data_IF_583680803279
#
_entry.id   IF_583680803279
#
_cell.length_a   1.000
_cell.length_b   1.000
_cell.length_c   1.000
_cell.angle_alpha   90.00
_cell.angle_beta   90.00
_cell.angle_gamma   90.00
#
_symmetry.space_group_name_H-M   'P 1'
#
loop_
_entity.id
_entity.type
_entity.pdbx_description
1 polymer ?
#
# COMPACT_ATOMS: atom_id res chain seq x y z
N UNK A 1 -128.66 138.05 -109.18
CA UNK A 1 -129.04 138.63 -107.64
C UNK A 1 -129.71 137.26 -106.67
N UNK A 2 -130.84 136.67 -106.62
CA UNK A 2 -131.33 135.50 -105.47
C UNK A 2 -130.83 134.10 -105.87
N UNK A 3 -130.14 133.78 -106.97
CA UNK A 3 -129.92 132.37 -107.11
C UNK A 3 -128.12 131.89 -106.87
N UNK A 4 -127.52 133.40 -107.61
CA UNK A 4 -125.69 133.29 -107.19
C UNK A 4 -125.37 133.65 -105.95
N UNK A 5 -126.09 133.86 -104.84
CA UNK A 5 -126.32 134.01 -103.31
C UNK A 5 -126.15 132.82 -102.82
N UNK A 6 -126.98 131.46 -103.28
CA UNK A 6 -127.22 130.36 -102.96
C UNK A 6 -125.66 129.35 -103.29
N UNK A 7 -125.70 129.64 -104.32
CA UNK A 7 -124.53 128.74 -104.90
C UNK A 7 -123.70 129.49 -104.68
N UNK A 8 -123.16 130.65 -104.11
CA UNK A 8 -121.88 130.79 -103.60
C UNK A 8 -121.87 130.41 -101.41
N UNK A 9 -123.29 130.07 -101.49
CA UNK A 9 -123.27 129.45 -100.12
C UNK A 9 -122.89 128.07 -100.13
N UNK A 10 -123.20 127.43 -101.04
CA UNK A 10 -123.08 126.05 -101.07
C UNK A 10 -121.34 125.32 -101.46
N UNK A 11 -120.71 126.47 -102.64
CA UNK A 11 -120.11 126.63 -102.73
C UNK A 11 -118.76 126.75 -101.35
N UNK A 12 -119.20 127.88 -100.20
CA UNK A 12 -118.69 127.96 -99.19
C UNK A 12 -118.63 126.65 -98.09
N UNK A 13 -119.77 126.50 -98.40
CA UNK A 13 -120.24 124.98 -97.65
C UNK A 13 -119.28 123.90 -97.64
N UNK A 14 -118.87 123.67 -99.23
CA UNK A 14 -118.21 122.93 -99.64
C UNK A 14 -116.40 123.15 -99.35
N UNK A 15 -116.19 124.74 -99.47
CA UNK A 15 -114.70 124.79 -99.23
C UNK A 15 -114.54 124.60 -97.96
N UNK A 16 -115.95 125.04 -97.03
CA UNK A 16 -115.30 125.14 -95.67
C UNK A 16 -115.35 123.33 -95.04
N UNK A 17 -115.59 122.73 -95.67
CA UNK A 17 -115.74 121.10 -95.74
C UNK A 17 -114.55 120.74 -96.06
N UNK A 18 -114.05 121.43 -96.93
CA UNK A 18 -112.70 120.49 -98.12
C UNK A 18 -111.72 121.01 -96.91
N UNK A 19 -111.97 122.79 -96.74
CA UNK A 19 -111.15 122.91 -95.27
C UNK A 19 -110.82 122.42 -94.26
N UNK A 20 -112.37 122.02 -93.28
CA UNK A 20 -112.06 120.54 -92.51
C UNK A 20 -111.54 119.61 -92.29
N UNK A 21 -111.74 118.98 -93.95
CA UNK A 21 -111.05 117.36 -94.20
C UNK A 21 -109.91 117.66 -94.67
N UNK A 22 -109.29 119.26 -95.05
CA UNK A 22 -107.98 119.07 -95.37
C UNK A 22 -107.23 119.18 -93.81
N UNK A 23 -107.89 120.31 -93.15
CA UNK A 23 -107.55 120.24 -91.24
C UNK A 23 -107.29 118.97 -90.93
N UNK A 24 -108.23 117.87 -91.29
CA UNK A 24 -108.17 117.00 -90.18
C UNK A 24 -106.71 116.06 -90.73
N UNK A 25 -106.79 116.01 -92.27
CA UNK A 25 -105.75 115.22 -92.72
C UNK A 25 -104.29 115.49 -92.52
N UNK A 26 -104.34 116.64 -92.23
CA UNK A 26 -103.13 117.63 -91.47
C UNK A 26 -102.91 117.20 -90.05
N UNK A 27 -103.98 117.31 -89.47
CA UNK A 27 -104.15 116.79 -87.84
C UNK A 27 -103.43 115.18 -87.74
N UNK A 28 -104.10 114.33 -88.54
CA UNK A 28 -103.80 112.62 -88.78
C UNK A 28 -102.38 112.76 -89.11
N UNK A 29 -101.71 113.53 -90.06
CA UNK A 29 -100.51 113.38 -90.36
C UNK A 29 -99.61 114.19 -89.53
N UNK A 30 -100.06 115.18 -88.96
CA UNK A 30 -98.98 115.53 -87.68
C UNK A 30 -99.23 114.47 -86.44
N UNK A 31 -100.03 113.96 -86.30
CA UNK A 31 -100.10 113.10 -85.18
C UNK A 31 -99.28 111.48 -85.72
N UNK A 32 -99.72 111.04 -86.64
CA UNK A 32 -99.11 109.85 -87.57
C UNK A 32 -97.35 110.11 -87.37
N UNK A 33 -96.80 111.14 -87.55
CA UNK A 33 -95.61 112.10 -87.53
C UNK A 33 -94.90 111.79 -85.82
N UNK A 34 -95.66 112.28 -85.29
CA UNK A 34 -95.07 112.18 -83.65
C UNK A 34 -94.92 111.32 -83.16
N UNK A 35 -96.07 110.34 -83.57
CA UNK A 35 -96.10 108.65 -83.25
C UNK A 35 -94.98 108.16 -84.13
N UNK A 36 -94.75 108.27 -85.20
CA UNK A 36 -93.41 107.66 -86.06
C UNK A 36 -91.91 108.34 -85.23
N UNK A 37 -92.30 109.27 -84.78
CA UNK A 37 -90.73 110.12 -84.11
C UNK A 37 -90.90 109.10 -82.52
N UNK A 38 -91.92 109.27 -82.15
CA UNK A 38 -92.01 108.37 -80.99
C UNK A 38 -91.29 107.12 -80.98
N UNK A 39 -91.96 105.84 -81.97
CA UNK A 39 -91.20 104.58 -82.42
C UNK A 39 -90.34 104.57 -82.41
N UNK A 40 -89.53 105.57 -83.42
CA UNK A 40 -88.04 105.87 -83.73
C UNK A 40 -87.59 105.99 -82.30
N UNK A 41 -87.73 106.58 -81.73
CA UNK A 41 -86.90 106.75 -80.48
C UNK A 41 -86.87 105.55 -79.14
N UNK A 42 -88.13 105.11 -79.35
CA UNK A 42 -88.19 103.60 -78.81
C UNK A 42 -87.28 103.03 -79.55
N UNK A 43 -87.52 102.97 -80.34
CA UNK A 43 -86.38 101.40 -81.38
C UNK A 43 -85.17 101.83 -81.00
N UNK A 44 -84.43 103.25 -81.41
CA UNK A 44 -82.97 103.68 -80.79
C UNK A 44 -82.71 103.27 -79.42
N UNK A 45 -83.56 103.55 -78.71
CA UNK A 45 -83.81 103.36 -77.15
C UNK A 45 -83.56 101.73 -76.87
N UNK A 46 -84.56 101.16 -77.10
CA UNK A 46 -84.11 99.61 -77.29
C UNK A 46 -82.97 98.98 -77.66
N UNK A 47 -82.55 99.52 -79.04
CA UNK A 47 -81.09 99.12 -79.72
C UNK A 47 -80.29 99.39 -78.71
N UNK A 48 -79.67 100.70 -78.34
CA UNK A 48 -79.05 101.02 -77.43
C UNK A 48 -78.99 100.32 -75.87
N UNK A 49 -80.41 99.89 -75.16
CA UNK A 49 -79.96 99.31 -74.22
C UNK A 49 -80.21 97.33 -74.51
N UNK A 50 -80.45 97.26 -75.70
CA UNK A 50 -80.04 95.62 -75.89
C UNK A 50 -78.40 95.50 -76.05
N UNK A 51 -77.85 96.67 -76.80
CA UNK A 51 -76.43 96.84 -77.26
C UNK A 51 -75.72 96.92 -75.52
N UNK A 52 -75.95 97.54 -74.82
CA UNK A 52 -75.63 97.45 -73.33
C UNK A 52 -75.63 96.46 -72.60
N UNK A 53 -76.71 95.04 -72.77
CA UNK A 53 -77.00 93.84 -71.72
C UNK A 53 -76.08 93.14 -72.59
N UNK A 54 -75.93 93.46 -74.18
CA UNK A 54 -75.04 92.35 -74.64
C UNK A 54 -73.31 92.24 -74.64
N UNK A 55 -73.22 93.42 -74.65
CA UNK A 55 -71.82 94.18 -74.02
C UNK A 55 -71.33 93.84 -72.40
N UNK A 56 -72.51 93.82 -71.31
CA UNK A 56 -72.49 93.36 -70.41
C UNK A 56 -72.58 91.70 -70.16
N UNK A 57 -73.25 91.12 -71.25
CA UNK A 57 -72.95 90.08 -71.30
C UNK A 57 -71.82 89.23 -71.53
N UNK A 58 -71.10 89.76 -72.84
CA UNK A 58 -69.68 89.33 -72.77
C UNK A 58 -68.98 89.96 -72.08
N UNK A 59 -68.66 90.99 -71.41
CA UNK A 59 -68.06 90.78 -70.10
C UNK A 59 -68.09 90.06 -68.97
N UNK A 60 -69.45 89.35 -68.74
CA UNK A 60 -69.36 88.69 -67.56
C UNK A 60 -69.32 87.21 -67.99
N UNK A 61 -69.49 86.89 -69.31
CA UNK A 61 -69.26 86.13 -70.15
C UNK A 61 -67.26 85.62 -69.75
N UNK A 62 -66.66 86.91 -69.86
CA UNK A 62 -64.95 86.69 -70.38
C UNK A 62 -64.14 86.83 -69.10
N UNK A 63 -65.18 87.77 -67.91
CA UNK A 63 -64.68 87.44 -66.25
C UNK A 63 -65.07 85.80 -66.01
N UNK A 64 -66.22 84.93 -66.33
CA UNK A 64 -66.50 83.66 -65.47
C UNK A 64 -65.49 82.62 -66.52
N UNK A 65 -64.84 82.89 -67.67
CA UNK A 65 -64.42 82.34 -68.40
C UNK A 65 -63.16 82.36 -67.62
N UNK A 66 -62.22 83.17 -67.50
CA UNK A 66 -61.34 83.90 -66.69
C UNK A 66 -61.13 82.97 -65.35
N UNK A 67 -62.19 83.28 -64.71
CA UNK A 67 -62.39 82.36 -63.21
C UNK A 67 -62.38 80.91 -63.51
N UNK A 68 -63.19 80.18 -64.46
CA UNK A 68 -62.94 78.88 -65.06
C UNK A 68 -62.00 78.06 -64.73
N UNK A 69 -60.61 78.78 -66.21
CA UNK A 69 -59.84 78.92 -66.45
C UNK A 69 -58.98 78.70 -64.62
N UNK A 70 -58.61 79.60 -64.09
CA UNK A 70 -58.28 80.01 -62.88
C UNK A 70 -58.74 78.64 -61.99
N UNK A 71 -60.13 78.35 -61.55
CA UNK A 71 -60.36 77.14 -60.89
C UNK A 71 -59.80 75.45 -61.48
N UNK A 72 -59.63 75.51 -62.53
CA UNK A 72 -59.42 74.49 -63.18
C UNK A 72 -57.72 74.38 -63.32
N UNK A 73 -56.76 75.53 -63.35
CA UNK A 73 -55.09 75.49 -62.95
C UNK A 73 -55.47 75.33 -61.18
N UNK A 74 -55.85 75.48 -60.38
CA UNK A 74 -55.95 75.22 -58.79
C UNK A 74 -56.56 73.68 -58.78
N UNK A 75 -57.60 73.06 -59.57
CA UNK A 75 -57.59 71.59 -59.47
C UNK A 75 -56.51 70.68 -60.20
N UNK A 76 -55.71 71.12 -61.29
CA UNK A 76 -55.14 70.22 -61.53
C UNK A 76 -53.53 70.33 -60.51
N UNK A 77 -53.56 71.76 -59.98
CA UNK A 77 -52.05 72.22 -58.87
C UNK A 77 -52.51 71.01 -57.91
N UNK A 78 -53.65 70.95 -57.33
CA UNK A 78 -54.06 70.62 -55.82
C UNK A 78 -54.25 68.43 -56.51
N UNK A 79 -54.94 67.96 -57.55
CA UNK A 79 -54.27 67.01 -58.27
C UNK A 79 -52.84 66.56 -58.18
N UNK A 80 -52.17 67.32 -58.51
CA UNK A 80 -50.61 67.09 -59.08
C UNK A 80 -49.93 66.99 -57.36
N UNK A 81 -50.17 67.84 -56.57
CA UNK A 81 -50.08 67.54 -54.84
C UNK A 81 -51.09 66.52 -54.36
N UNK A 82 -52.00 66.01 -54.45
CA UNK A 82 -52.28 64.78 -54.17
C UNK A 82 -51.64 63.67 -54.35
N UNK A 83 -51.31 63.34 -55.81
CA UNK A 83 -51.32 62.31 -56.55
C UNK A 83 -49.53 62.43 -56.26
N UNK A 84 -48.73 63.65 -55.80
CA UNK A 84 -47.26 63.42 -55.33
C UNK A 84 -47.62 62.95 -53.60
N UNK A 85 -48.13 63.38 -53.06
CA UNK A 85 -48.67 63.12 -51.38
C UNK A 85 -48.98 61.30 -51.30
N UNK A 86 -49.44 60.90 -52.09
CA UNK A 86 -49.93 59.88 -51.78
C UNK A 86 -49.13 59.17 -52.18
N UNK A 87 -48.51 58.85 -53.46
CA UNK A 87 -46.79 58.02 -53.75
C UNK A 87 -45.61 58.06 -52.65
N UNK A 88 -45.69 59.45 -51.99
CA UNK A 88 -44.72 59.72 -50.69
C UNK A 88 -45.51 58.51 -49.59
N UNK A 89 -46.68 59.12 -49.62
CA UNK A 89 -47.40 57.74 -48.57
C UNK A 89 -46.89 56.50 -48.84
N UNK A 90 -47.46 56.23 -49.99
CA UNK A 90 -47.32 54.86 -50.25
C UNK A 90 -45.78 54.02 -49.95
N UNK A 91 -44.73 55.18 -50.73
CA UNK A 91 -43.28 54.63 -50.10
C UNK A 91 -43.31 55.18 -48.74
N UNK A 92 -43.42 55.28 -48.02
CA UNK A 92 -43.63 55.40 -46.30
C UNK A 92 -43.94 54.19 -46.02
N UNK A 93 -44.99 53.84 -46.40
CA UNK A 93 -45.95 52.63 -45.43
C UNK A 93 -44.81 51.32 -46.18
N UNK A 94 -44.17 51.11 -47.54
CA UNK A 94 -43.60 50.36 -47.81
C UNK A 94 -41.86 50.11 -47.00
N UNK A 95 -41.77 51.24 -46.50
CA UNK A 95 -40.12 51.09 -45.64
C UNK A 95 -40.78 51.24 -44.11
N UNK A 96 -41.94 51.48 -44.14
CA UNK A 96 -42.62 50.90 -42.38
C UNK A 96 -42.53 49.50 -42.05
N UNK A 97 -43.25 49.23 -43.19
CA UNK A 97 -43.47 47.23 -43.37
C UNK A 97 -42.50 46.53 -43.64
N UNK A 98 -40.96 47.18 -44.13
CA UNK A 98 -40.07 46.64 -44.75
C UNK A 98 -39.13 46.39 -43.23
N UNK A 99 -39.35 47.99 -42.19
CA UNK A 99 -38.59 48.10 -41.13
C UNK A 99 -39.30 47.36 -39.64
N UNK A 100 -40.61 47.02 -40.02
CA UNK A 100 -41.63 45.94 -38.71
C UNK A 100 -40.83 44.61 -39.38
N UNK A 101 -40.74 44.16 -40.61
CA UNK A 101 -40.44 42.77 -40.70
C UNK A 101 -38.88 42.56 -40.13
N UNK A 102 -37.94 43.40 -40.31
CA UNK A 102 -36.76 44.02 -40.14
C UNK A 102 -36.90 43.82 -38.26
N UNK A 103 -37.36 44.28 -38.03
CA UNK A 103 -37.12 44.44 -36.36
C UNK A 103 -37.74 42.85 -35.92
N UNK A 104 -38.82 42.09 -36.70
CA UNK A 104 -39.36 41.10 -36.19
C UNK A 104 -38.72 39.89 -36.70
N UNK A 105 -37.61 40.01 -37.53
CA UNK A 105 -36.47 39.36 -37.47
C UNK A 105 -35.62 39.29 -36.53
N UNK A 106 -35.16 40.44 -36.72
CA UNK A 106 -34.07 40.79 -35.60
C UNK A 106 -34.15 40.24 -34.31
N UNK A 107 -35.77 40.36 -33.80
CA UNK A 107 -36.12 40.03 -32.11
C UNK A 107 -36.31 38.35 -32.09
N UNK A 108 -36.23 37.74 -33.08
CA UNK A 108 -36.30 36.38 -33.61
C UNK A 108 -35.05 36.00 -33.81
N UNK A 109 -34.43 36.33 -33.66
CA UNK A 109 -32.20 36.11 -33.77
C UNK A 109 -31.77 36.30 -32.67
N UNK A 110 -32.67 37.65 -32.01
CA UNK A 110 -31.94 37.53 -30.56
C UNK A 110 -32.95 36.67 -29.49
N UNK A 111 -33.62 36.22 -29.91
CA UNK A 111 -34.87 34.77 -28.76
C UNK A 111 -34.10 33.98 -29.53
N UNK A 112 -33.46 33.87 -30.69
CA UNK A 112 -32.60 32.22 -30.97
C UNK A 112 -31.12 32.39 -29.99
N UNK A 113 -30.45 33.59 -30.12
CA UNK A 113 -29.21 33.60 -29.29
C UNK A 113 -29.40 33.52 -27.99
N UNK A 114 -30.56 34.43 -27.24
CA UNK A 114 -31.06 34.28 -25.78
C UNK A 114 -30.85 33.05 -25.48
N UNK A 115 -31.93 32.04 -26.23
CA UNK A 115 -32.32 30.67 -25.97
C UNK A 115 -30.92 29.24 -26.04
N UNK A 116 -30.02 29.78 -26.87
CA UNK A 116 -28.97 28.77 -27.13
C UNK A 116 -27.83 29.70 -26.27
N UNK A 117 -27.38 30.81 -25.63
CA UNK A 117 -27.08 31.09 -24.49
C UNK A 117 -27.53 30.38 -22.88
N UNK A 118 -29.00 29.97 -23.03
CA UNK A 118 -29.15 29.37 -22.12
C UNK A 118 -29.17 28.24 -21.76
N UNK A 119 -28.92 27.15 -23.13
CA UNK A 119 -28.67 26.27 -23.11
C UNK A 119 -27.44 25.87 -22.71
N UNK A 120 -25.95 26.60 -23.39
CA UNK A 120 -24.68 26.42 -22.93
C UNK A 120 -24.65 27.01 -21.97
N UNK A 121 -25.61 27.66 -20.84
CA UNK A 121 -25.47 27.84 -19.66
C UNK A 121 -25.84 26.74 -18.40
N UNK A 122 -26.92 26.11 -19.01
CA UNK A 122 -27.04 24.88 -18.32
C UNK A 122 -26.41 23.57 -18.66
N UNK A 123 -25.85 23.57 -20.04
CA UNK A 123 -24.87 22.28 -20.22
C UNK A 123 -23.61 22.52 -18.96
N UNK A 124 -23.15 23.96 -19.62
CA UNK A 124 -21.80 24.00 -18.29
C UNK A 124 -22.02 23.94 -16.81
N UNK A 125 -23.60 24.29 -16.20
CA UNK A 125 -23.74 23.70 -15.24
C UNK A 125 -23.79 22.57 -14.56
N UNK A 126 -24.17 21.73 -15.76
CA UNK A 126 -24.31 19.93 -15.55
C UNK A 126 -22.71 19.38 -16.11
N UNK A 127 -21.83 20.11 -16.48
CA UNK A 127 -20.61 19.92 -16.98
C UNK A 127 -19.72 19.81 -15.15
N UNK A 128 -20.23 20.91 -14.99
CA UNK A 128 -19.41 21.94 -13.25
C UNK A 128 -20.01 20.53 -12.37
N UNK A 129 -20.65 19.91 -12.08
CA UNK A 129 -21.62 19.00 -11.38
C UNK A 129 -20.99 17.44 -11.91
N UNK A 130 -20.96 17.63 -12.90
CA UNK A 130 -19.79 16.26 -13.27
C UNK A 130 -18.50 16.40 -13.05
N UNK A 131 -17.84 17.10 -13.20
CA UNK A 131 -16.51 17.67 -12.73
C UNK A 131 -16.23 17.51 -11.74
N UNK A 132 -17.14 18.31 -10.48
CA UNK A 132 -17.31 18.12 -9.41
C UNK A 132 -17.61 16.72 -8.71
N UNK A 133 -18.45 16.32 -8.81
CA UNK A 133 -18.39 14.65 -8.49
C UNK A 133 -17.43 13.72 -8.83
N UNK A 134 -16.52 13.81 -9.91
CA UNK A 134 -15.94 13.08 -10.36
C UNK A 134 -14.50 13.41 -9.45
N UNK A 135 -14.11 14.86 -8.99
CA UNK A 135 -13.25 15.17 -8.23
C UNK A 135 -13.14 14.45 -6.64
N UNK A 136 -14.55 14.63 -6.54
CA UNK A 136 -15.35 13.99 -5.16
C UNK A 136 -14.81 12.55 -5.00
N UNK A 137 -15.47 12.02 -6.32
CA UNK A 137 -14.86 10.43 -6.61
C UNK A 137 -13.22 9.97 -6.22
N UNK A 138 -12.56 10.69 -6.81
CA UNK A 138 -10.83 11.15 -7.53
C UNK A 138 -10.28 11.16 -5.64
N UNK A 139 -11.15 12.17 -5.05
CA UNK A 139 -10.60 12.44 -3.78
C UNK A 139 -10.50 11.49 -2.56
N UNK A 140 -11.92 10.72 -3.06
CA UNK A 140 -12.10 9.41 -1.56
C UNK A 140 -11.37 8.27 -2.41
N UNK A 141 -11.34 7.89 -3.72
CA UNK A 141 -10.09 6.59 -4.21
C UNK A 141 -8.54 7.09 -3.94
N UNK A 142 -8.42 8.36 -3.74
CA UNK A 142 -6.73 8.93 -3.39
C UNK A 142 -6.45 8.49 -1.96
N UNK A 143 -8.14 8.87 -0.59
CA UNK A 143 -7.87 8.37 0.36
C UNK A 143 -7.55 7.33 0.41
N UNK A 144 -8.39 6.05 -0.36
CA UNK A 144 -8.84 4.67 -0.24
C UNK A 144 -7.40 4.36 -0.63
N UNK A 145 -6.47 4.88 -1.32
CA UNK A 145 -5.48 4.66 -1.39
C UNK A 145 -4.02 4.28 -0.80
N UNK A 146 -4.29 5.84 -0.26
CA UNK A 146 -2.95 6.37 0.89
C UNK A 146 -3.26 5.23 1.68
N UNK A 147 -4.94 5.01 2.22
CA UNK A 147 -4.76 4.40 3.37
C UNK A 147 -4.55 2.73 3.20
N UNK A 148 -4.58 2.05 2.18
CA UNK A 148 -4.32 0.50 1.52
C UNK A 148 -2.74 0.78 1.16
N UNK A 149 -2.18 1.58 1.23
CA UNK A 149 -0.61 1.58 0.96
C UNK A 149 -0.23 1.92 2.28
N UNK A 150 -0.54 2.59 3.22
CA UNK A 150 -0.18 2.27 4.77
C UNK A 150 -0.83 1.12 5.69
N UNK A 151 -1.61 0.68 5.08
CA UNK A 151 -1.86 -0.80 5.63
C UNK A 151 -0.75 -1.87 5.11
N UNK A 152 -0.38 -1.52 3.78
CA UNK A 152 0.51 -2.52 2.98
C UNK A 152 2.33 -2.48 4.01
N UNK A 153 2.49 -1.00 3.73
CA UNK A 153 3.58 -0.82 4.66
C UNK A 153 4.01 -1.04 5.95
N UNK A 154 2.54 -1.14 6.76
CA UNK A 154 2.96 -1.23 8.00
C UNK A 154 3.16 -2.78 8.24
N UNK A 155 1.84 -3.31 7.21
CA UNK A 155 2.43 -5.28 7.51
C UNK A 155 3.64 -5.48 6.77
N UNK A 156 4.04 -4.85 5.95
CA UNK A 156 5.87 -5.14 5.49
C UNK A 156 6.80 -4.81 6.59
N UNK A 157 6.54 -3.77 7.67
CA UNK A 157 7.17 -3.52 8.26
C UNK A 157 7.47 -4.89 9.91
N UNK A 158 6.32 -4.70 10.19
CA UNK A 158 5.25 -5.93 11.29
C UNK A 158 6.57 -7.34 10.62
N UNK A 159 5.95 -7.75 9.01
CA UNK A 159 6.85 -8.85 8.84
C UNK A 159 8.20 -8.74 8.78
N UNK A 160 9.19 -7.70 8.32
CA UNK A 160 10.27 -6.98 8.60
C UNK A 160 10.43 -7.65 9.79
N UNK A 161 10.18 -7.09 10.82
CA UNK A 161 10.11 -7.20 12.69
C UNK A 161 10.62 -8.60 13.27
N UNK A 162 9.78 -9.41 12.28
CA UNK A 162 9.44 -10.64 12.98
C UNK A 162 11.06 -11.52 11.91
N UNK A 163 10.80 -11.22 10.90
CA UNK A 163 12.26 -11.73 10.22
C UNK A 163 13.26 -11.22 10.92
N UNK A 164 13.70 -9.75 11.26
CA UNK A 164 14.71 -9.54 12.24
C UNK A 164 14.94 -10.50 13.90
N UNK A 165 13.37 -10.51 13.83
CA UNK A 165 13.68 -11.35 15.58
C UNK A 165 14.13 -12.91 14.96
N UNK A 166 13.60 -13.47 13.92
CA UNK A 166 13.92 -14.71 13.68
C UNK A 166 15.18 -14.98 13.64
N UNK A 167 15.50 -13.85 12.53
CA UNK A 167 17.44 -13.94 12.11
C UNK A 167 17.83 -13.45 13.90
N UNK A 168 17.70 -12.88 14.44
CA UNK A 168 18.47 -12.92 16.03
C UNK A 168 18.41 -13.92 17.11
N UNK A 169 17.19 -14.74 16.84
CA UNK A 169 17.14 -16.07 17.38
C UNK A 169 18.32 -17.03 16.79
N UNK A 170 18.05 -17.41 15.96
CA UNK A 170 19.03 -18.17 14.51
C UNK A 170 20.46 -17.94 15.30
N UNK A 171 20.87 -16.34 15.14
CA UNK A 171 22.22 -16.27 15.08
C UNK A 171 22.37 -16.57 16.27
N UNK A 172 21.38 -15.97 17.80
CA UNK A 172 21.82 -16.74 18.81
C UNK A 172 22.09 -18.20 19.55
N UNK A 173 21.18 -18.83 18.88
CA UNK A 173 20.97 -20.13 18.42
C UNK A 173 22.43 -21.01 18.02
N UNK A 174 22.69 -20.59 16.76
CA UNK A 174 24.34 -20.82 16.37
C UNK A 174 25.37 -20.65 17.25
N UNK A 175 25.93 -19.26 18.08
CA UNK A 175 26.44 -18.98 18.55
C UNK A 175 26.73 -19.91 19.99
N UNK A 176 25.75 -20.17 20.44
CA UNK A 176 25.19 -21.14 21.52
C UNK A 176 25.83 -22.74 21.27
N UNK A 177 25.54 -22.96 20.24
CA UNK A 177 25.59 -24.27 19.06
C UNK A 177 27.48 -24.24 19.39
N UNK A 178 28.05 -23.03 18.46
CA UNK A 178 29.23 -22.97 18.36
C UNK A 178 29.94 -22.84 19.67
N UNK A 179 29.61 -22.07 20.81
CA UNK A 179 30.39 -22.54 22.11
C UNK A 179 29.83 -23.74 23.20
N UNK A 180 29.22 -24.36 22.70
CA UNK A 180 28.98 -26.18 23.01
C UNK A 180 30.19 -26.72 22.38
N UNK A 181 30.21 -26.57 20.92
CA UNK A 181 31.35 -27.44 20.25
C UNK A 181 32.17 -26.95 20.78
N UNK A 182 33.09 -26.03 20.97
CA UNK A 182 34.13 -25.31 21.21
C UNK A 182 34.33 -26.11 22.92
N UNK A 183 33.45 -26.51 23.71
CA UNK A 183 33.14 -26.91 25.02
C UNK A 183 33.78 -28.37 24.98
N UNK A 184 32.88 -29.25 23.83
CA UNK A 184 33.09 -30.50 23.50
C UNK A 184 34.57 -30.34 22.95
N UNK A 185 35.04 -30.02 22.23
CA UNK A 185 36.45 -30.00 21.51
C UNK A 185 37.74 -29.79 22.60
N UNK A 186 37.33 -29.12 23.31
CA UNK A 186 38.50 -29.00 24.40
C UNK A 186 38.51 -29.84 25.41
N UNK A 187 37.00 -30.29 25.77
CA UNK A 187 37.03 -31.58 26.72
C UNK A 187 37.48 -32.81 26.10
N UNK A 188 36.71 -33.01 24.92
CA UNK A 188 37.85 -34.12 24.03
C UNK A 188 39.38 -33.63 23.10
N UNK A 189 39.95 -33.00 23.74
CA UNK A 189 41.57 -32.45 23.68
C UNK A 189 41.73 -33.05 24.89
N UNK A 190 41.14 -32.60 26.13
CA UNK A 190 41.56 -32.98 27.22
C UNK A 190 41.94 -34.60 27.72
N UNK A 191 40.39 -35.30 27.23
CA UNK A 191 40.29 -36.86 27.26
C UNK A 191 41.35 -37.33 26.42
N UNK A 192 41.91 -36.76 24.94
CA UNK A 192 42.83 -37.53 24.37
C UNK A 192 43.84 -37.59 25.17
N UNK A 193 44.37 -36.15 25.56
CA UNK A 193 45.96 -36.38 26.59
C UNK A 193 45.18 -36.93 27.95
N UNK A 194 44.41 -37.52 28.41
CA UNK A 194 44.40 -38.00 29.20
C UNK A 194 44.45 -39.74 28.86
N UNK A 195 43.76 -40.26 28.00
CA UNK A 195 44.34 -40.80 27.23
C UNK A 195 45.57 -41.82 27.09
N UNK A 196 46.44 -40.60 25.97
CA UNK A 196 47.85 -40.49 26.71
C UNK A 196 48.31 -40.89 27.38
N UNK A 197 48.00 -40.12 28.09
CA UNK A 197 49.12 -40.40 29.76
C UNK A 197 48.13 -41.56 30.19
N UNK A 198 47.28 -42.51 29.80
CA UNK A 198 46.97 -43.55 30.40
C UNK A 198 48.00 -44.53 29.66
N UNK A 199 48.05 -44.48 28.40
CA UNK A 199 49.04 -45.22 27.29
C UNK A 199 50.20 -44.97 27.70
N UNK A 200 50.88 -44.13 27.96
CA UNK A 200 52.23 -43.64 28.64
C UNK A 200 52.67 -44.77 30.00
N UNK A 201 51.58 -44.41 30.57
CA UNK A 201 51.58 -45.23 32.20
C UNK A 201 51.32 -47.00 31.98
N UNK A 202 50.73 -47.08 31.54
CA UNK A 202 50.49 -48.66 30.83
C UNK A 202 51.78 -49.11 30.25
N UNK A 203 52.40 -48.26 29.28
CA UNK A 203 53.91 -48.98 28.75
C UNK A 203 54.66 -48.91 29.74
N UNK A 204 54.79 -48.15 31.04
CA UNK A 204 55.76 -48.07 32.07
C UNK A 204 55.35 -49.15 32.84
N UNK A 205 54.35 -49.56 33.13
CA UNK A 205 53.94 -50.56 34.09
C UNK A 205 54.28 -52.12 33.21
N UNK A 206 54.04 -51.82 31.53
CA UNK A 206 54.84 -53.35 31.03
C UNK A 206 56.43 -53.53 31.38
N UNK A 207 56.81 -51.87 31.46
CA UNK A 207 58.21 -52.00 31.21
C UNK A 207 58.65 -52.23 32.59
N UNK A 208 58.25 -51.44 33.39
CA UNK A 208 58.41 -52.29 35.31
C UNK A 208 57.84 -54.06 35.47
N UNK A 209 56.94 -54.33 35.00
CA UNK A 209 56.82 -55.74 35.01
C UNK A 209 57.75 -56.70 34.38
N UNK A 210 58.01 -56.62 33.13
CA UNK A 210 59.51 -57.17 32.52
C UNK A 210 60.77 -56.70 33.36
N UNK A 211 60.73 -55.71 34.14
CA UNK A 211 61.79 -55.78 35.00
C UNK A 211 61.84 -56.04 36.38
N UNK A 212 60.55 -56.35 36.70
CA UNK A 212 60.48 -57.28 37.96
C UNK A 212 60.80 -59.12 37.60
N UNK A 213 59.95 -59.27 36.26
CA UNK A 213 61.05 -60.17 35.66
C UNK A 213 61.75 -61.24 35.80
N UNK A 214 62.38 -59.76 34.98
CA UNK A 214 64.25 -60.44 34.72
C UNK A 214 64.52 -60.40 36.06
N UNK A 215 64.14 -59.35 36.96
CA UNK A 215 65.07 -59.35 38.71
C UNK A 215 64.70 -60.74 39.56
N UNK A 216 63.65 -61.34 39.03
CA UNK A 216 62.91 -62.73 39.74
C UNK A 216 63.46 -63.48 39.19
N UNK A 217 64.16 -63.72 37.81
CA UNK A 217 64.94 -64.56 37.09
C UNK A 217 66.11 -64.74 37.36
N UNK A 218 67.09 -63.56 37.57
CA UNK A 218 68.49 -63.22 38.89
C UNK A 218 67.86 -63.82 39.84
N UNK A 219 67.06 -62.99 40.56
CA UNK A 219 66.92 -63.94 42.35
C UNK A 219 66.85 -65.32 42.11
N UNK A 220 66.26 -66.26 41.49
CA UNK A 220 66.21 -67.37 41.05
C UNK A 220 67.72 -68.19 40.35
N UNK A 221 68.10 -67.60 39.46
CA UNK A 221 69.52 -67.86 39.14
C UNK A 221 70.94 -67.83 40.54
N UNK A 222 70.51 -66.85 40.50
CA UNK A 222 71.25 -66.65 42.59
C UNK A 222 70.85 -67.78 43.64
N UNK A 223 69.39 -68.02 43.97
CA UNK A 223 69.13 -68.70 44.75
C UNK A 223 69.73 -70.51 43.64
N UNK A 224 69.73 -70.56 42.84
CA UNK A 224 70.33 -72.01 42.05
C UNK A 224 71.77 -71.93 42.33
N UNK A 225 72.72 -71.42 41.82
CA UNK A 225 74.03 -70.64 42.42
C UNK A 225 74.43 -71.18 43.07
N UNK A 226 74.09 -70.54 44.92
CA UNK A 226 74.24 -70.76 46.14
C UNK A 226 74.13 -72.05 46.31
N UNK A 227 73.01 -72.77 45.67
CA UNK A 227 72.79 -74.51 46.21
C UNK A 227 73.71 -75.11 45.62
N UNK A 228 74.45 -74.91 44.67
CA UNK A 228 75.69 -75.70 44.02
C UNK A 228 76.70 -75.57 44.67
N UNK A 229 77.25 -74.19 45.29
CA UNK A 229 78.31 -73.84 46.21
C UNK A 229 78.72 -74.15 47.36
N UNK A 230 77.00 -74.61 48.28
CA UNK A 230 77.40 -75.43 49.70
C UNK A 230 77.41 -76.50 49.75
N UNK A 231 77.35 -77.72 49.06
CA UNK A 231 77.42 -79.08 48.58
C UNK A 231 79.08 -79.31 48.73
N UNK A 232 79.49 -79.23 49.91
CA UNK A 232 80.76 -80.83 49.98
C UNK A 232 81.59 -80.14 51.43
N UNK A 233 81.35 -81.40 52.34
CA UNK A 233 82.28 -81.45 53.40
C UNK A 233 83.50 -82.42 53.13
N UNK A 234 84.55 -81.51 52.49
CA UNK A 234 85.98 -82.39 52.73
C UNK A 234 86.60 -81.90 53.66
N UNK A 235 86.35 -83.18 54.45
CA UNK A 235 87.48 -82.84 55.65
C UNK A 235 89.26 -83.56 55.13
N UNK A 236 90.37 -82.68 55.46
CA UNK A 236 91.49 -83.16 54.86
C UNK A 236 92.16 -84.95 55.46
N UNK A 237 92.07 -85.73 54.52
CA UNK A 237 93.08 -86.80 54.49
C UNK A 237 94.38 -86.50 55.22
N UNK A 238 95.12 -85.98 55.36
CA UNK A 238 96.57 -85.54 55.89
C UNK A 238 96.00 -85.82 57.95
N UNK A 239 95.06 -84.85 57.85
CA UNK A 239 94.63 -84.56 59.74
C UNK A 239 94.91 -85.98 60.01
N UNK A 240 93.60 -86.73 59.56
CA UNK A 240 93.09 -88.52 59.48
C UNK A 240 94.42 -89.66 60.02
N UNK A 241 95.00 -89.12 58.62
CA UNK A 241 96.33 -90.36 58.72
C UNK A 241 96.86 -90.23 60.14
N UNK A 242 98.18 -88.45 60.17
CA UNK A 242 98.22 -88.12 61.56
C UNK A 242 98.03 -89.05 62.58
N UNK A 243 97.11 -88.77 62.84
CA UNK A 243 96.15 -89.07 64.35
C UNK A 243 96.14 -90.71 64.48
N UNK A 244 95.62 -91.19 62.82
CA UNK A 244 95.77 -92.88 63.00
C UNK A 244 97.39 -93.12 63.10
N UNK A 245 98.44 -92.51 63.09
CA UNK A 245 100.00 -93.43 62.76
C UNK A 245 100.18 -93.01 64.10
N UNK A 246 100.33 -91.93 64.96
CA UNK A 246 100.74 -91.53 66.14
C UNK A 246 99.50 -92.31 67.59
N UNK A 247 98.45 -92.53 67.34
CA UNK A 247 97.47 -93.57 67.78
C UNK A 247 98.24 -94.93 67.88
N UNK A 248 99.33 -95.86 66.56
CA UNK A 248 100.07 -97.03 66.82
C UNK A 248 100.77 -97.23 67.07
N UNK A 249 102.25 -96.01 67.66
CA UNK A 249 103.16 -95.58 67.71
C UNK A 249 103.60 -95.93 69.10
N UNK A 250 102.13 -95.77 69.86
CA UNK A 250 102.61 -95.89 71.21
C UNK A 250 102.44 -97.38 72.01
N UNK A 251 103.57 -97.74 72.78
CA UNK A 251 103.21 -99.09 73.81
C UNK A 251 102.11 -99.26 74.99
N UNK A 252 101.84 -100.44 74.88
CA UNK A 252 100.61 -100.60 75.70
C UNK A 252 100.75 -100.15 77.23
N UNK A 253 99.84 -99.10 77.77
CA UNK A 253 99.74 -98.88 79.16
C UNK A 253 100.09 -97.29 78.97
N UNK A 254 100.31 -96.45 78.10
CA UNK A 254 100.55 -94.93 78.22
C UNK A 254 99.25 -94.27 77.93
N UNK A 255 98.98 -93.23 78.88
CA UNK A 255 97.99 -92.39 79.21
C UNK A 255 97.81 -91.42 77.34
N UNK A 256 98.65 -91.14 77.31
CA UNK A 256 98.22 -89.98 75.86
C UNK A 256 97.76 -90.54 74.59
N UNK A 257 97.82 -92.49 74.53
CA UNK A 257 97.01 -92.87 73.84
C UNK A 257 95.26 -92.42 73.72
N UNK A 258 94.89 -92.29 74.97
CA UNK A 258 93.78 -92.27 75.18
C UNK A 258 93.12 -90.43 74.93
N UNK A 259 94.37 -89.63 74.70
CA UNK A 259 93.71 -88.08 74.26
C UNK A 259 93.58 -88.31 72.98
N UNK A 260 94.62 -89.18 71.93
CA UNK A 260 94.27 -89.10 70.75
C UNK A 260 92.87 -89.84 70.19
N UNK A 261 92.68 -90.16 70.92
CA UNK A 261 91.50 -91.45 70.44
C UNK A 261 90.71 -90.28 70.68
N UNK A 262 90.56 -89.45 71.82
CA UNK A 262 89.14 -88.58 72.52
C UNK A 262 89.21 -87.45 71.10
N UNK A 263 90.60 -87.03 70.67
CA UNK A 263 90.46 -86.31 69.46
C UNK A 263 90.37 -87.06 68.37
N UNK A 264 90.43 -87.90 67.81
CA UNK A 264 90.11 -88.40 66.98
C UNK A 264 88.07 -88.85 66.98
N UNK A 265 87.75 -89.05 67.95
CA UNK A 265 86.02 -88.92 68.52
C UNK A 265 85.69 -87.85 67.87
N UNK A 266 86.31 -86.28 68.50
CA UNK A 266 85.59 -85.27 68.48
C UNK A 266 86.07 -84.57 66.74
N UNK A 267 86.67 -85.41 65.81
CA UNK A 267 87.06 -84.54 64.28
C UNK A 267 86.15 -85.39 63.51
N UNK A 268 86.04 -86.93 63.53
CA UNK A 268 85.23 -87.55 62.49
C UNK A 268 84.57 -87.84 63.45
N UNK A 269 83.91 -86.99 64.18
CA UNK A 269 82.27 -87.06 64.61
C UNK A 269 81.52 -88.87 64.68
N UNK A 270 82.49 -89.59 65.48
CA UNK A 270 82.29 -90.91 65.90
C UNK A 270 80.85 -91.00 66.95
N UNK A 271 80.32 -92.19 66.17
CA UNK A 271 78.52 -92.00 67.19
C UNK A 271 79.26 -92.95 68.29
N UNK A 272 78.16 -92.54 69.39
CA UNK A 272 78.13 -93.05 70.41
C UNK A 272 78.86 -94.67 70.22
N UNK A 273 78.28 -95.28 69.87
CA UNK A 273 78.44 -97.20 69.29
C UNK A 273 79.84 -97.36 68.92
N UNK A 274 80.69 -96.27 68.30
CA UNK A 274 81.79 -96.81 67.58
C UNK A 274 82.78 -96.36 68.91
N UNK A 275 82.74 -94.88 69.63
CA UNK A 275 83.39 -94.51 70.41
C UNK A 275 83.26 -95.65 71.88
N UNK A 276 82.00 -96.77 71.78
CA UNK A 276 82.06 -97.60 73.08
C UNK A 276 83.20 -99.03 72.59
N UNK A 277 83.05 -99.33 71.08
CA UNK A 277 83.88 -100.47 70.62
C UNK A 277 85.53 -99.55 70.88
N UNK A 278 85.93 -98.49 70.93
CA UNK A 278 87.46 -98.21 70.77
C UNK A 278 87.49 -98.18 72.41
N UNK A 279 86.44 -98.54 73.25
CA UNK A 279 87.18 -98.23 74.49
C UNK A 279 87.01 -96.90 75.31
N UNK A 280 86.57 -95.77 75.13
CA UNK A 280 86.42 -94.44 75.54
C UNK A 280 85.60 -94.25 76.35
N UNK A 281 84.55 -95.05 76.44
CA UNK A 281 82.99 -94.67 76.89
C UNK A 281 82.70 -95.91 78.09
N UNK A 282 82.59 -95.95 79.61
CA UNK A 282 81.18 -97.04 80.54
C UNK A 282 80.38 -96.55 80.95
N UNK A 283 79.27 -97.32 80.84
CA UNK A 283 78.00 -96.71 80.78
C UNK A 283 77.16 -96.32 82.14
N UNK A 284 76.72 -94.95 81.87
CA UNK A 284 75.51 -94.29 82.49
C UNK A 284 74.79 -93.10 81.57
N UNK A 285 73.84 -92.72 81.88
CA UNK A 285 72.54 -92.69 82.61
C UNK A 285 71.56 -91.85 82.61
N UNK A 286 70.67 -91.58 81.86
CA UNK A 286 69.67 -90.92 81.46
C UNK A 286 69.16 -89.44 81.87
N UNK A 287 69.07 -88.78 81.01
CA UNK A 287 67.62 -88.20 81.15
C UNK A 287 66.95 -86.98 79.74
N UNK A 288 65.43 -87.60 79.11
CA UNK A 288 64.53 -86.88 78.55
C UNK A 288 64.56 -85.19 78.66
N UNK A 289 63.85 -85.35 77.19
CA UNK A 289 63.38 -84.04 76.61
C UNK A 289 61.61 -83.91 76.77
N UNK A 290 61.68 -82.05 76.30
CA UNK A 290 60.19 -81.69 75.94
C UNK A 290 60.49 -80.75 74.75
N UNK A 291 59.42 -80.98 73.30
CA UNK A 291 58.03 -80.06 73.03
C UNK A 291 57.94 -78.60 73.07
N UNK A 292 57.02 -77.81 72.39
CA UNK A 292 56.12 -78.40 72.35
C UNK A 292 55.80 -77.26 70.22
N UNK A 293 55.04 -77.64 69.72
CA UNK A 293 54.07 -77.01 68.49
C UNK A 293 52.46 -77.37 69.02
N UNK A 294 51.71 -76.50 67.43
CA UNK A 294 50.31 -76.28 68.05
C UNK A 294 49.34 -75.59 68.38
N UNK A 295 48.31 -75.48 67.97
CA UNK A 295 47.68 -74.86 66.69
C UNK A 295 46.50 -74.17 66.57
N UNK A 296 45.46 -74.13 65.46
CA UNK A 296 43.95 -74.30 65.57
C UNK A 296 43.31 -72.88 64.79
N UNK A 297 42.28 -73.19 63.82
CA UNK A 297 41.32 -72.60 63.00
C UNK A 297 40.35 -72.83 63.36
N UNK A 298 38.70 -72.67 63.00
CA UNK A 298 38.16 -71.60 62.40
C UNK A 298 36.63 -70.85 62.68
N UNK A 299 35.45 -70.42 62.00
CA UNK A 299 34.54 -70.54 61.90
C UNK A 299 33.38 -70.09 63.07
N UNK A 300 31.81 -69.64 62.52
CA UNK A 300 30.79 -69.09 61.75
C UNK A 300 29.86 -68.67 62.19
N UNK A 301 28.80 -67.88 61.49
CA UNK A 301 27.78 -67.90 61.49
C UNK A 301 26.95 -66.62 63.14
N UNK A 302 25.63 -66.99 62.98
CA UNK A 302 24.36 -66.51 62.15
C UNK A 302 23.46 -65.07 62.21
N UNK A 303 22.79 -65.13 61.27
CA UNK A 303 21.58 -64.02 61.35
C UNK A 303 20.46 -64.13 62.20
N UNK A 304 19.42 -63.34 62.30
CA UNK A 304 18.16 -62.62 62.04
C UNK A 304 17.94 -61.70 61.99
N UNK A 305 16.41 -61.12 60.72
CA UNK A 305 16.32 -59.04 60.43
C UNK A 305 14.96 -59.49 61.26
N UNK A 306 14.26 -58.06 61.23
CA UNK A 306 14.10 -57.11 60.17
C UNK A 306 13.96 -55.43 60.61
N UNK A 307 13.89 -54.58 59.62
CA UNK A 307 13.76 -53.21 59.87
C UNK A 307 14.08 -52.23 58.65
N UNK A 308 13.03 -51.48 58.07
CA UNK A 308 13.34 -50.51 57.23
C UNK A 308 14.08 -49.13 56.93
N UNK A 309 14.12 -48.22 56.21
CA UNK A 309 13.42 -48.17 54.87
C UNK A 309 14.22 -47.84 53.47
N UNK A 310 13.85 -47.92 52.53
CA UNK A 310 14.52 -48.07 51.42
C UNK A 310 13.08 -46.73 50.37
N UNK A 311 13.66 -45.91 50.05
CA UNK A 311 12.79 -44.38 49.36
C UNK A 311 13.47 -44.29 48.39
N UNK A 312 13.41 -44.94 47.27
CA UNK A 312 14.71 -45.17 46.67
C UNK A 312 13.95 -45.18 44.85
N UNK A 313 13.59 -44.73 44.26
CA UNK A 313 13.02 -44.25 42.67
C UNK A 313 11.46 -44.33 42.52
N UNK A 314 11.05 -44.98 43.04
CA UNK A 314 9.48 -45.01 43.28
C UNK A 314 9.00 -43.41 43.05
N UNK A 315 9.37 -43.23 44.58
CA UNK A 315 8.98 -41.94 44.81
C UNK A 315 9.12 -40.54 44.19
N UNK A 316 10.60 -40.76 43.74
CA UNK A 316 10.82 -39.80 43.05
C UNK A 316 9.90 -39.42 41.69
N UNK A 317 10.06 -40.83 41.12
CA UNK A 317 8.82 -41.39 39.76
C UNK A 317 7.73 -40.69 39.66
N UNK A 318 6.72 -41.38 41.01
CA UNK A 318 5.47 -40.81 41.56
C UNK A 318 5.71 -38.91 41.12
N UNK A 319 6.44 -38.08 42.03
CA UNK A 319 6.89 -36.73 41.91
C UNK A 319 7.04 -35.87 40.69
N UNK A 320 7.78 -37.56 39.57
CA UNK A 320 7.62 -37.02 38.12
C UNK A 320 6.32 -36.64 37.59
N UNK A 321 5.50 -37.97 37.88
CA UNK A 321 4.09 -38.11 37.43
C UNK A 321 2.82 -36.62 37.23
N UNK A 322 3.44 -36.72 39.08
CA UNK A 322 2.20 -35.65 39.77
C UNK A 322 2.94 -33.84 38.89
N UNK A 323 4.02 -34.11 38.76
CA UNK A 323 4.48 -32.25 38.02
C UNK A 323 4.28 -32.60 36.18
N UNK A 324 4.38 -33.47 35.77
CA UNK A 324 3.95 -33.35 34.33
C UNK A 324 2.67 -33.77 33.89
N UNK A 325 1.53 -34.51 34.57
CA UNK A 325 0.06 -34.31 34.90
C UNK A 325 -0.74 -33.18 35.32
N UNK A 326 0.39 -32.02 36.20
CA UNK A 326 -0.43 -30.75 36.26
C UNK A 326 -0.14 -29.71 35.45
N UNK A 327 1.06 -29.91 35.06
CA UNK A 327 1.06 -29.06 33.70
C UNK A 327 0.32 -29.20 32.37
N UNK A 328 -0.08 -30.12 32.44
CA UNK A 328 -1.22 -30.31 30.77
C UNK A 328 -2.26 -29.81 31.35
N UNK A 329 -2.87 -29.40 32.68
CA UNK A 329 -4.24 -28.54 33.30
C UNK A 329 -4.41 -27.03 32.81
N UNK A 330 -3.28 -26.32 32.39
CA UNK A 330 -2.98 -24.68 32.33
C UNK A 330 -2.85 -24.25 31.15
N UNK A 331 -3.22 -24.88 29.85
CA UNK A 331 -3.28 -24.38 28.64
C UNK A 331 -4.80 -25.38 28.05
N UNK A 332 -5.81 -24.39 28.59
CA UNK A 332 -7.29 -24.47 27.62
C UNK A 332 -8.10 -23.35 28.45
N UNK A 333 -8.44 -22.56 28.67
CA UNK A 333 -9.66 -21.74 27.98
C UNK A 333 -9.40 -20.03 27.83
N UNK A 334 -10.21 -19.83 26.40
CA UNK A 334 -10.01 -18.62 26.01
C UNK A 334 -11.11 -17.71 26.69
N UNK A 335 -10.75 -16.28 26.64
CA UNK A 335 -11.48 -14.98 26.92
C UNK A 335 -10.72 -13.84 25.97
#
# INVERSE_FOLDING_TARGET
MNAESDELKRLRAEATSANQLQARFQQDISERDKLTQRLRKELDEVRRTLWESQEKISQTQYEHEGAIKGYEQQIAELKSRTSSAEKQLESDSAQHTQLEERIELLQGDLNRALNSESQWVEERGMHLVTIQNLQSALESLQVSKDADVDIAVEKLREELRHAAAGQRTATARAEQAEGRLRKIELSGATAEQCQQKITDQMSEIERLRHEVAVLKDHLNESMYRLREESSEFNLDKRVITNLVVGFLALSYGDPKRYEILQLMSSILQFSEEQQEKVGLIRKAGRRAPLKSASPGTPVLESTPTPGETKDSFSDQWISFLLRESSKTRTKNTPQ
#
